data_IF_412060704632
#
_entry.id   IF_412060704632
#
_cell.length_a   1.000
_cell.length_b   1.000
_cell.length_c   1.000
_cell.angle_alpha   90.00
_cell.angle_beta   90.00
_cell.angle_gamma   90.00
#
_symmetry.space_group_name_H-M   'P 1'
#
loop_
_entity.id
_entity.type
_entity.pdbx_description
1 polymer ?
#
# COMPACT_ATOMS: atom_id res chain seq x y z
N UNK A 1 -6.16 -44.78 -6.74
CA UNK A 1 -6.51 -45.75 -6.80
C UNK A 1 -5.65 -46.85 -7.34
N UNK A 2 -5.24 -46.91 -8.77
CA UNK A 2 -4.57 -47.64 -9.55
C UNK A 2 -3.64 -47.69 -8.89
N UNK A 3 -2.48 -46.64 -8.81
CA UNK A 3 -1.35 -46.36 -8.79
C UNK A 3 -1.15 -47.36 -6.51
N UNK A 4 -1.83 -47.54 -6.13
CA UNK A 4 -1.81 -47.97 -4.85
C UNK A 4 -1.88 -49.93 -4.80
N UNK A 5 -2.72 -50.26 -5.82
CA UNK A 5 -2.64 -51.32 -6.61
C UNK A 5 -1.89 -52.04 -7.08
N UNK A 6 -0.77 -50.98 -8.00
CA UNK A 6 -0.04 -51.62 -8.77
C UNK A 6 1.43 -51.56 -7.44
N UNK A 7 1.22 -50.68 -6.22
CA UNK A 7 2.48 -50.47 -5.85
C UNK A 7 2.47 -51.93 -4.51
N UNK A 8 1.09 -52.53 -4.41
CA UNK A 8 1.35 -53.97 -3.72
C UNK A 8 1.20 -54.74 -4.53
N UNK A 9 1.25 -55.30 -5.85
CA UNK A 9 1.42 -56.02 -6.98
C UNK A 9 2.90 -56.12 -7.32
N UNK A 10 3.68 -54.90 -7.04
CA UNK A 10 5.26 -55.12 -6.81
C UNK A 10 5.67 -55.15 -5.94
N UNK A 11 5.09 -54.88 -4.44
CA UNK A 11 5.55 -55.44 -3.02
C UNK A 11 5.57 -56.98 -3.10
N UNK A 12 4.45 -57.70 -3.88
CA UNK A 12 4.25 -59.20 -4.29
C UNK A 12 5.57 -59.72 -5.11
N UNK A 13 5.03 -58.91 -5.62
CA UNK A 13 6.57 -59.46 -6.98
C UNK A 13 8.14 -59.23 -6.35
N UNK A 14 8.10 -58.45 -5.64
CA UNK A 14 9.84 -58.34 -4.78
C UNK A 14 9.44 -59.38 -4.19
N UNK A 15 8.79 -59.36 -2.99
CA UNK A 15 8.69 -60.62 -1.86
C UNK A 15 9.09 -61.88 -2.97
N UNK A 16 8.25 -62.38 -3.74
CA UNK A 16 8.62 -63.70 -4.66
C UNK A 16 9.67 -63.62 -5.31
N UNK A 17 10.55 -63.19 -5.65
CA UNK A 17 11.50 -62.29 -6.28
C UNK A 17 12.58 -62.91 -5.61
N UNK A 18 12.28 -62.27 -4.34
CA UNK A 18 13.55 -62.26 -2.97
C UNK A 18 13.66 -63.90 -2.46
N UNK A 19 12.52 -64.51 -2.16
CA UNK A 19 12.40 -66.02 -2.11
C UNK A 19 12.83 -66.88 -3.02
N UNK A 20 12.45 -66.82 -4.24
CA UNK A 20 12.93 -67.26 -5.94
C UNK A 20 14.38 -67.67 -5.55
N UNK A 21 14.80 -66.11 -5.25
CA UNK A 21 16.91 -66.08 -5.16
C UNK A 21 17.08 -67.02 -3.94
N UNK A 22 16.37 -66.62 -2.88
CA UNK A 22 17.19 -67.49 -1.61
C UNK A 22 16.83 -69.29 -1.92
N UNK A 23 15.68 -69.67 -2.50
CA UNK A 23 15.64 -71.27 -2.95
C UNK A 23 16.38 -71.71 -4.08
N UNK A 24 17.21 -70.50 -5.17
CA UNK A 24 17.78 -71.20 -5.93
C UNK A 24 18.97 -71.88 -5.46
N UNK A 25 19.50 -73.04 -6.01
CA UNK A 25 21.08 -74.27 -5.65
C UNK A 25 21.94 -73.30 -6.25
N UNK A 26 22.06 -72.40 -6.68
CA UNK A 26 23.34 -71.63 -6.75
C UNK A 26 23.89 -71.19 -5.66
N UNK A 27 25.74 -71.19 -5.70
CA UNK A 27 26.42 -71.06 -4.51
C UNK A 27 26.88 -69.42 -5.03
N UNK A 28 25.97 -68.81 -5.17
CA UNK A 28 26.90 -66.95 -5.47
C UNK A 28 26.53 -66.26 -4.25
N UNK A 29 27.37 -66.12 -3.37
CA UNK A 29 27.05 -65.21 -2.14
C UNK A 29 26.23 -63.92 -2.76
N UNK A 30 26.95 -63.18 -3.63
CA UNK A 30 26.44 -62.25 -3.94
C UNK A 30 24.73 -61.78 -4.01
N UNK A 31 24.45 -62.94 -4.74
CA UNK A 31 23.34 -62.77 -4.78
C UNK A 31 22.17 -63.03 -4.21
N UNK A 32 22.94 -63.78 -2.71
CA UNK A 32 22.02 -64.70 -2.18
C UNK A 32 21.79 -63.77 -0.99
N UNK A 33 22.82 -62.41 -0.48
CA UNK A 33 22.80 -61.56 0.00
C UNK A 33 21.38 -60.34 -0.66
N UNK A 34 21.32 -60.33 -1.40
CA UNK A 34 19.69 -59.78 -1.82
C UNK A 34 18.58 -60.55 -1.61
N UNK A 35 18.23 -61.96 -1.71
CA UNK A 35 17.07 -62.47 -1.41
C UNK A 35 16.85 -61.72 0.67
N UNK A 36 17.44 -61.74 1.34
CA UNK A 36 16.56 -61.38 2.17
C UNK A 36 16.58 -59.85 2.44
N UNK A 37 17.61 -59.08 1.93
CA UNK A 37 16.95 -58.05 1.32
C UNK A 37 15.80 -57.38 1.21
N UNK A 38 15.47 -57.59 -0.16
CA UNK A 38 14.26 -57.82 -1.09
C UNK A 38 12.72 -58.44 -0.49
N UNK A 39 13.37 -59.52 0.30
CA UNK A 39 11.77 -59.83 0.85
C UNK A 39 11.89 -58.81 2.00
N UNK A 40 12.79 -58.38 2.92
CA UNK A 40 12.38 -57.06 4.18
C UNK A 40 11.45 -55.66 3.69
N UNK A 41 12.41 -55.84 2.38
CA UNK A 41 11.53 -54.68 1.25
C UNK A 41 10.30 -54.23 1.31
N UNK A 42 9.56 -55.78 0.55
CA UNK A 42 8.32 -55.98 0.35
C UNK A 42 7.73 -56.04 1.68
N UNK A 43 7.93 -56.51 2.77
CA UNK A 43 7.33 -56.87 3.77
C UNK A 43 7.16 -55.03 4.57
N UNK A 44 8.28 -53.99 4.44
CA UNK A 44 7.90 -52.57 4.58
C UNK A 44 6.73 -52.11 3.82
N UNK A 45 7.47 -52.18 2.64
CA UNK A 45 6.32 -51.58 1.69
C UNK A 45 4.60 -52.26 1.95
N UNK A 46 4.69 -53.43 2.13
CA UNK A 46 3.31 -53.97 2.47
C UNK A 46 2.60 -52.90 4.06
N UNK A 47 3.78 -53.58 4.99
CA UNK A 47 2.91 -52.55 6.01
C UNK A 47 2.54 -51.15 6.15
N UNK A 48 3.34 -50.73 5.09
CA UNK A 48 3.38 -49.03 4.95
C UNK A 48 1.84 -49.08 3.74
N UNK A 49 1.66 -50.05 3.17
CA UNK A 49 0.24 -49.50 2.18
C UNK A 49 -0.63 -50.13 3.31
N UNK A 50 -0.58 -50.63 4.17
CA UNK A 50 -1.67 -51.19 5.38
C UNK A 50 -1.83 -49.92 6.02
N UNK A 51 -0.76 -49.47 6.93
CA UNK A 51 -0.77 -48.65 7.69
C UNK A 51 -0.62 -47.15 7.22
N UNK A 52 -1.19 -46.53 5.79
CA UNK A 52 -0.98 -45.24 5.77
C UNK A 52 -2.23 -44.40 5.64
N UNK A 53 -3.22 -44.74 5.72
CA UNK A 53 -4.62 -44.53 6.10
C UNK A 53 -4.53 -44.08 8.01
N UNK A 54 -4.15 -44.78 8.94
CA UNK A 54 -3.83 -44.60 10.18
C UNK A 54 -2.24 -43.32 10.35
N UNK A 55 -1.63 -43.77 9.07
CA UNK A 55 -0.48 -42.09 9.03
C UNK A 55 -1.49 -40.76 8.62
N UNK A 56 -1.94 -40.69 7.53
CA UNK A 56 -2.29 -39.53 6.96
C UNK A 56 -3.65 -39.37 8.85
N UNK A 57 -4.43 -40.48 9.28
CA UNK A 57 -5.26 -39.61 10.21
C UNK A 57 -4.77 -39.31 10.91
N UNK A 58 -3.41 -39.71 11.52
CA UNK A 58 -2.99 -38.91 12.53
C UNK A 58 -2.32 -37.55 12.27
N UNK A 59 -1.90 -37.70 11.07
CA UNK A 59 -1.41 -36.37 10.57
C UNK A 59 -2.58 -35.41 10.33
N UNK A 60 -3.56 -36.13 10.51
CA UNK A 60 -4.61 -34.67 10.18
C UNK A 60 -5.07 -34.18 11.57
N UNK A 61 -4.98 -35.13 12.48
CA UNK A 61 -5.07 -34.61 14.12
C UNK A 61 -4.21 -34.21 14.01
N UNK A 62 -2.51 -34.35 14.13
CA UNK A 62 -2.22 -33.09 14.30
C UNK A 62 -1.98 -31.70 14.07
N UNK A 63 -2.24 -31.46 12.64
CA UNK A 63 -2.31 -30.31 11.89
C UNK A 63 -3.93 -29.67 12.74
N UNK A 64 -4.67 -30.20 13.15
CA UNK A 64 -5.96 -29.88 13.52
C UNK A 64 -5.55 -29.35 15.25
N UNK A 65 -4.78 -30.22 15.80
CA UNK A 65 -4.33 -29.66 17.40
C UNK A 65 -3.81 -28.72 17.25
N UNK A 66 -3.04 -28.41 15.94
CA UNK A 66 -1.77 -27.65 15.98
C UNK A 66 -2.40 -26.30 15.59
N UNK A 67 -3.88 -26.02 15.30
CA UNK A 67 -4.50 -24.69 14.34
C UNK A 67 -4.31 -24.87 13.11
N UNK A 68 -4.10 -25.74 12.50
CA UNK A 68 -4.12 -25.76 11.26
C UNK A 68 -5.72 -26.34 10.44
N UNK A 69 -5.74 -25.24 9.56
CA UNK A 69 -6.30 -25.88 8.97
C UNK A 69 -6.48 -25.33 7.10
N UNK A 70 -7.00 -25.64 6.35
CA UNK A 70 -7.04 -25.60 4.93
C UNK A 70 -7.57 -24.56 4.25
N UNK A 71 -8.84 -24.45 4.59
CA UNK A 71 -9.57 -23.10 4.31
C UNK A 71 -9.46 -22.45 4.54
N UNK A 72 -8.92 -22.20 5.79
CA UNK A 72 -8.69 -21.05 6.30
C UNK A 72 -7.56 -20.18 5.80
N UNK A 73 -6.46 -21.73 5.66
CA UNK A 73 -4.91 -21.29 4.90
C UNK A 73 -4.82 -20.59 3.92
N UNK A 74 -5.81 -21.51 2.78
CA UNK A 74 -6.30 -21.05 1.45
C UNK A 74 -6.88 -19.12 1.17
N UNK A 75 -7.64 -19.22 2.50
CA UNK A 75 -8.75 -17.71 2.18
C UNK A 75 -7.88 -16.67 2.67
N UNK A 76 -6.97 -17.26 3.49
CA UNK A 76 -6.15 -16.19 3.75
C UNK A 76 -4.94 -16.01 2.52
N UNK A 77 -4.38 -17.02 1.91
CA UNK A 77 -3.16 -16.58 1.34
C UNK A 77 -4.04 -15.63 0.05
N UNK A 78 -5.29 -16.43 -0.61
CA UNK A 78 -5.87 -15.63 -1.70
C UNK A 78 -6.34 -14.12 -1.14
N UNK A 79 -6.39 -13.56 -0.30
CA UNK A 79 -6.94 -12.46 0.45
C UNK A 79 -5.63 -11.58 0.69
N UNK A 80 -4.32 -12.45 1.11
CA UNK A 80 -3.44 -11.76 1.02
C UNK A 80 -2.81 -11.16 -0.12
N UNK A 81 -2.80 -12.13 -1.08
CA UNK A 81 -2.49 -11.74 -2.34
C UNK A 81 -3.16 -10.78 -3.42
N UNK A 82 -4.98 -10.87 -3.13
CA UNK A 82 -5.84 -9.68 -3.39
C UNK A 82 -5.28 -8.30 -2.92
N UNK A 83 -4.80 -8.38 -1.46
CA UNK A 83 -4.72 -7.47 -0.83
C UNK A 83 -3.74 -6.82 -1.74
N UNK A 84 -2.11 -7.63 -1.87
CA UNK A 84 -0.81 -6.62 -2.58
C UNK A 84 -1.10 -6.51 -3.97
N UNK A 85 -2.01 -6.33 -4.79
CA UNK A 85 -2.51 -6.20 -6.33
C UNK A 85 -3.15 -4.68 -6.20
N UNK A 86 -3.97 -5.00 -4.91
CA UNK A 86 -4.65 -3.68 -5.16
C UNK A 86 -3.64 -2.63 -4.60
N UNK A 87 -2.54 -3.00 -3.66
CA UNK A 87 -1.85 -1.62 -3.51
C UNK A 87 -1.06 -1.29 -4.78
N UNK A 88 -0.80 -2.28 -5.39
CA UNK A 88 0.24 -2.11 -6.25
C UNK A 88 -0.81 -1.16 -7.83
N UNK A 89 -2.07 -1.83 -7.44
CA UNK A 89 -2.58 -0.41 -8.82
C UNK A 89 -2.91 0.52 -8.09
N UNK A 90 -2.70 0.71 -6.87
CA UNK A 90 -3.21 2.28 -6.28
C UNK A 90 -1.63 2.46 -6.34
N UNK A 91 -0.30 2.44 -6.38
CA UNK A 91 1.07 2.60 -6.61
C UNK A 91 1.45 3.06 -7.92
N UNK A 92 0.60 2.32 -8.80
CA UNK A 92 0.71 2.26 -9.81
C UNK A 92 -0.24 3.87 -10.49
N UNK A 93 -1.45 3.72 -9.90
CA UNK A 93 -1.82 5.23 -10.47
C UNK A 93 -0.73 6.61 -9.90
N UNK A 94 -0.47 6.53 -8.41
CA UNK A 94 -0.18 6.97 -7.66
C UNK A 94 1.75 7.59 -8.45
N UNK A 95 2.09 6.64 -9.05
CA UNK A 95 3.64 6.96 -9.93
C UNK A 95 2.81 8.12 -10.74
N UNK A 96 1.98 7.16 -11.82
CA UNK A 96 1.60 7.93 -13.29
C UNK A 96 1.15 9.08 -12.68
N UNK A 97 0.45 9.83 -12.03
CA UNK A 97 -0.07 10.92 -11.53
C UNK A 97 1.06 12.26 -10.81
N UNK A 98 2.51 11.30 -10.09
CA UNK A 98 3.84 11.98 -9.86
C UNK A 98 4.61 11.99 -10.92
N UNK A 99 4.21 11.15 -11.59
CA UNK A 99 5.54 11.13 -13.64
C UNK A 99 5.00 12.75 -14.01
N UNK A 100 3.81 13.32 -14.00
CA UNK A 100 3.32 14.47 -15.00
C UNK A 100 3.87 16.03 -13.72
N UNK A 101 4.05 15.45 -12.86
CA UNK A 101 4.65 16.68 -12.24
C UNK A 101 6.18 16.37 -11.93
N UNK A 102 6.97 17.41 -13.14
CA UNK A 102 8.50 17.11 -13.17
C UNK A 102 9.62 17.36 -12.22
N UNK A 103 9.24 17.78 -11.27
CA UNK A 103 9.96 18.29 -10.04
C UNK A 103 9.89 16.99 -8.54
N UNK A 104 8.98 16.03 -9.10
CA UNK A 104 8.52 14.40 -8.05
C UNK A 104 9.51 13.69 -8.81
N UNK A 105 10.48 13.79 -9.70
CA UNK A 105 10.95 12.61 -10.32
C UNK A 105 11.85 11.80 -9.15
N UNK A 106 12.41 12.66 -8.24
CA UNK A 106 13.09 11.58 -7.50
C UNK A 106 11.69 10.58 -6.51
N UNK A 107 11.11 10.99 -6.22
CA UNK A 107 9.80 10.53 -5.23
C UNK A 107 9.22 8.84 -6.23
N UNK A 108 9.10 9.58 -7.41
CA UNK A 108 9.12 8.41 -8.73
C UNK A 108 9.59 7.23 -8.33
N UNK A 109 10.77 7.31 -8.44
CA UNK A 109 11.80 6.51 -8.23
C UNK A 109 11.56 5.65 -6.19
N UNK A 110 11.73 6.04 -5.21
CA UNK A 110 11.24 5.55 -4.27
C UNK A 110 9.99 5.07 -4.65
N UNK A 111 8.80 5.24 -4.99
CA UNK A 111 7.28 4.50 -5.16
C UNK A 111 8.00 3.11 -6.16
N UNK A 112 8.54 3.21 -6.85
CA UNK A 112 9.05 2.29 -7.64
C UNK A 112 9.98 0.68 -6.93
N UNK A 113 10.33 1.38 -6.13
CA UNK A 113 11.51 0.60 -5.13
C UNK A 113 10.38 -0.33 -4.35
N UNK A 114 9.22 0.53 -3.78
CA UNK A 114 8.14 -0.11 -2.97
C UNK A 114 7.69 -1.18 -3.87
N UNK A 115 7.48 -1.03 -5.28
CA UNK A 115 6.20 -1.50 -5.54
C UNK A 115 7.50 -2.76 -6.30
N UNK A 116 8.64 -2.42 -6.57
CA UNK A 116 9.04 -3.59 -6.94
C UNK A 116 9.36 -4.90 -5.71
N UNK A 117 9.56 -4.06 -4.48
CA UNK A 117 9.12 -5.11 -2.83
C UNK A 117 8.18 -5.68 -3.14
N UNK A 118 7.21 -4.96 -3.27
CA UNK A 118 5.46 -5.79 -3.42
C UNK A 118 4.99 -6.76 -4.46
N UNK A 119 6.11 -6.40 -5.24
CA UNK A 119 5.84 -7.33 -6.52
C UNK A 119 6.59 -8.76 -6.45
N UNK A 120 7.99 -8.63 -5.16
CA UNK A 120 8.39 -9.60 -4.69
C UNK A 120 8.01 -10.78 -3.91
N UNK A 121 7.23 -9.76 -2.86
CA UNK A 121 6.18 -10.49 -2.01
C UNK A 121 4.96 -11.11 -3.17
N UNK A 122 4.61 -10.49 -3.56
CA UNK A 122 3.55 -11.38 -4.43
C UNK A 122 3.81 -12.34 -5.16
N UNK A 123 4.99 -12.19 -5.53
CA UNK A 123 5.58 -13.37 -6.40
C UNK A 123 5.63 -14.78 -5.39
N UNK A 124 6.07 -14.23 -4.02
CA UNK A 124 6.51 -16.04 -2.71
C UNK A 124 4.94 -16.01 -2.69
N UNK A 125 4.12 -15.15 -2.40
CA UNK A 125 2.86 -15.68 -2.00
C UNK A 125 2.30 -16.26 -3.30
N UNK A 126 2.35 -16.41 -4.55
CA UNK A 126 2.03 -17.00 -5.81
C UNK A 126 2.35 -18.46 -5.36
N UNK A 127 3.76 -18.85 -5.36
CA UNK A 127 4.97 -19.57 -5.79
C UNK A 127 4.38 -20.17 -4.13
N UNK A 128 3.82 -19.95 -2.79
CA UNK A 128 3.53 -20.78 -2.04
C UNK A 128 2.24 -21.17 -2.46
N UNK A 129 1.17 -19.92 -2.93
CA UNK A 129 -0.05 -20.88 -3.19
C UNK A 129 -0.33 -21.64 -4.01
N UNK A 130 0.43 -21.74 -4.74
CA UNK A 130 0.31 -22.54 -6.42
C UNK A 130 0.97 -24.18 -5.61
N UNK A 131 2.26 -23.90 -5.14
CA UNK A 131 2.65 -25.50 -3.91
C UNK A 131 1.46 -25.81 -3.74
N UNK A 132 1.20 -25.39 -2.73
CA UNK A 132 -0.24 -25.65 -1.79
C UNK A 132 -1.55 -26.23 -2.48
N UNK A 133 -1.81 -25.57 -3.78
CA UNK A 133 -3.38 -26.02 -4.56
C UNK A 133 -2.39 -27.50 -5.11
N UNK A 134 -1.06 -27.60 -4.85
CA UNK A 134 -0.67 -28.76 -6.11
C UNK A 134 -0.58 -29.84 -5.25
N UNK A 135 -0.21 -29.53 -3.84
CA UNK A 135 -0.32 -30.55 -2.35
C UNK A 135 -1.66 -30.94 -2.19
N UNK A 136 -2.45 -30.08 -2.05
CA UNK A 136 -3.78 -30.49 -1.67
C UNK A 136 -4.48 -31.56 -2.76
N UNK A 137 -4.24 -30.81 -4.20
CA UNK A 137 -5.14 -31.50 -5.10
C UNK A 137 -4.77 -33.16 -4.96
N UNK A 138 -3.22 -33.13 -5.41
CA UNK A 138 -2.43 -34.16 -5.73
C UNK A 138 -1.82 -35.05 -4.68
N UNK A 139 -2.37 -34.62 -3.10
CA UNK A 139 -1.44 -35.46 -1.98
C UNK A 139 -1.54 -37.37 -2.14
N UNK A 140 -3.25 -37.96 -2.25
CA UNK A 140 -3.36 -39.13 -2.30
C UNK A 140 -2.67 -39.44 -4.02
N UNK A 141 -1.94 -38.94 -4.87
CA UNK A 141 -1.18 -39.14 -6.32
C UNK A 141 0.21 -39.35 -5.57
N UNK A 142 0.72 -38.72 -4.82
CA UNK A 142 2.13 -38.31 -4.30
C UNK A 142 2.34 -40.05 -3.76
N UNK A 143 1.08 -39.80 -2.59
CA UNK A 143 1.51 -41.02 -1.65
C UNK A 143 1.50 -42.22 -2.26
N UNK A 144 0.82 -42.13 -3.67
CA UNK A 144 0.54 -43.88 -4.06
C UNK A 144 2.05 -43.52 -5.35
N UNK A 145 2.19 -42.22 -6.11
CA UNK A 145 3.43 -42.89 -6.67
C UNK A 145 4.77 -43.46 -5.76
N UNK A 146 4.85 -42.65 -4.55
CA UNK A 146 6.21 -42.45 -3.86
C UNK A 146 5.84 -44.18 -3.08
N UNK A 147 4.70 -44.65 -2.86
CA UNK A 147 4.67 -46.09 -2.25
C UNK A 147 4.99 -47.30 -3.60
N UNK A 148 4.29 -46.46 -5.16
CA UNK A 148 5.14 -47.42 -6.23
C UNK A 148 6.29 -47.78 -6.25
N UNK A 149 7.06 -46.01 -6.46
CA UNK A 149 8.66 -46.15 -6.45
C UNK A 149 9.59 -47.14 -5.59
N UNK A 150 8.70 -47.01 -4.32
CA UNK A 150 9.06 -47.59 -3.14
C UNK A 150 9.29 -48.81 -3.39
N UNK A 151 8.25 -49.68 -3.89
CA UNK A 151 7.91 -50.52 -4.38
C UNK A 151 8.81 -51.70 -5.18
N UNK A 152 9.17 -50.70 -6.22
CA UNK A 152 10.24 -51.36 -7.13
C UNK A 152 11.43 -52.02 -6.70
N UNK A 153 11.45 -53.20 -7.18
CA UNK A 153 12.39 -54.17 -6.89
C UNK A 153 13.79 -53.52 -6.83
N UNK A 154 15.02 -54.34 -6.27
CA UNK A 154 16.09 -53.97 -6.11
C UNK A 154 16.61 -52.83 -5.87
N UNK A 155 15.28 -52.15 -4.87
CA UNK A 155 15.57 -50.48 -4.39
C UNK A 155 15.91 -49.24 -5.47
N UNK A 156 15.71 -49.54 -6.74
CA UNK A 156 16.32 -48.72 -7.57
C UNK A 156 15.73 -47.10 -7.77
N UNK A 157 14.57 -46.63 -7.00
CA UNK A 157 13.63 -45.98 -6.69
C UNK A 157 13.09 -45.63 -5.68
N UNK A 158 13.97 -45.92 -4.53
CA UNK A 158 13.42 -46.16 -2.98
C UNK A 158 13.49 -44.97 -2.57
N UNK A 159 14.53 -44.37 -2.68
CA UNK A 159 14.79 -43.06 -2.51
C UNK A 159 13.88 -41.99 -2.90
N UNK A 160 14.31 -41.73 -3.99
CA UNK A 160 12.67 -41.17 -4.51
C UNK A 160 11.34 -41.34 -4.27
N UNK A 161 11.09 -42.12 -4.19
CA UNK A 161 9.51 -43.07 -3.50
C UNK A 161 9.18 -42.44 -2.23
N UNK A 162 10.65 -42.56 -1.75
CA UNK A 162 10.50 -42.11 0.46
C UNK A 162 10.67 -40.87 0.41
N UNK A 163 11.23 -39.93 -0.71
CA UNK A 163 11.03 -38.39 -0.61
C UNK A 163 9.45 -37.83 -1.17
N UNK A 164 8.96 -38.52 -2.65
CA UNK A 164 7.53 -38.43 -2.34
C UNK A 164 6.59 -38.16 -1.32
N UNK A 165 6.64 -40.08 -0.73
CA UNK A 165 5.68 -39.82 0.41
C UNK A 165 5.97 -39.16 1.78
N UNK A 166 7.44 -38.31 1.96
CA UNK A 166 7.33 -37.86 3.46
C UNK A 166 7.50 -36.02 2.94
N UNK A 167 7.03 -35.89 1.44
CA UNK A 167 6.93 -34.32 0.66
C UNK A 167 5.61 -34.37 1.13
N UNK A 168 4.27 -35.73 0.63
CA UNK A 168 3.44 -35.54 0.10
C UNK A 168 2.65 -35.39 1.97
N UNK A 169 3.50 -36.46 3.23
CA UNK A 169 2.80 -36.21 4.51
C UNK A 169 3.20 -35.16 5.21
N UNK A 170 4.44 -34.25 4.58
CA UNK A 170 4.85 -33.33 5.22
C UNK A 170 4.42 -31.79 5.24
N UNK A 171 4.29 -31.50 3.63
CA UNK A 171 3.46 -30.12 3.33
C UNK A 171 1.91 -30.73 3.58
N UNK A 172 1.25 -31.64 3.45
CA UNK A 172 0.07 -31.54 4.04
C UNK A 172 -0.42 -31.40 5.04
N UNK A 173 0.45 -31.95 6.36
CA UNK A 173 0.18 -32.11 7.65
C UNK A 173 0.90 -30.28 7.82
N UNK A 174 1.84 -29.87 7.59
CA UNK A 174 2.18 -28.54 7.51
C UNK A 174 1.90 -27.31 7.24
N UNK A 175 1.79 -27.37 5.55
CA UNK A 175 1.59 -26.20 5.30
C UNK A 175 0.36 -25.15 5.42
N UNK A 176 -0.79 -25.55 6.15
CA UNK A 176 -1.80 -24.62 6.67
C UNK A 176 -1.47 -24.52 8.17
N UNK A 177 -0.26 -25.06 8.58
CA UNK A 177 -0.15 -24.18 9.90
C UNK A 177 0.86 -22.86 9.69
N UNK A 178 1.02 -22.34 8.53
CA UNK A 178 1.77 -21.41 8.12
C UNK A 178 0.97 -20.10 9.11
N UNK A 179 -0.14 -19.93 8.60
CA UNK A 179 -0.64 -18.77 9.65
C UNK A 179 -0.44 -18.87 11.32
N UNK A 180 0.24 -19.84 11.55
CA UNK A 180 0.47 -19.73 12.92
C UNK A 180 2.09 -19.64 12.95
N UNK A 181 2.49 -19.91 11.90
CA UNK A 181 4.40 -19.61 11.78
C UNK A 181 4.14 -17.92 11.34
N UNK A 182 3.41 -17.42 10.79
CA UNK A 182 3.41 -15.91 10.79
C UNK A 182 2.89 -15.11 12.03
N UNK A 183 2.18 -15.48 12.79
CA UNK A 183 1.63 -15.23 13.92
C UNK A 183 3.22 -15.24 14.93
N UNK A 184 4.08 -16.46 15.17
CA UNK A 184 5.32 -16.10 16.03
C UNK A 184 5.97 -15.60 15.28
N UNK A 185 6.42 -15.04 13.95
CA UNK A 185 7.10 -13.84 13.24
C UNK A 185 7.25 -12.45 13.80
N UNK A 186 5.72 -12.22 14.18
CA UNK A 186 5.55 -10.98 14.40
C UNK A 186 4.93 -10.57 15.57
N UNK A 187 5.59 -10.48 16.26
CA UNK A 187 5.60 -9.69 17.89
C UNK A 187 4.95 -8.53 17.80
N UNK A 188 4.47 -7.86 16.89
CA UNK A 188 3.62 -6.64 17.43
C UNK A 188 2.40 -6.93 16.73
N UNK A 189 1.31 -5.70 17.35
CA UNK A 189 0.21 -6.19 16.95
C UNK A 189 0.03 -4.78 15.66
N UNK A 190 -0.66 -5.07 14.68
CA UNK A 190 -0.55 -4.49 13.48
C UNK A 190 -1.89 -3.33 14.08
N UNK A 191 -1.50 -2.22 14.25
CA UNK A 191 -2.15 -0.94 15.09
C UNK A 191 -2.98 -0.45 13.05
N UNK A 192 -4.65 -0.52 13.22
CA UNK A 192 -5.27 -0.93 12.24
C UNK A 192 -4.49 0.70 11.26
N UNK A 193 -4.67 0.51 9.97
CA UNK A 193 -5.31 1.63 9.37
C UNK A 193 -5.92 2.23 8.82
N UNK A 194 -6.60 3.98 9.83
CA UNK A 194 -7.46 4.03 9.86
C UNK A 194 -7.77 5.56 8.55
N UNK A 195 -6.80 5.98 7.82
CA UNK A 195 -6.83 6.91 6.75
C UNK A 195 -7.19 6.87 5.65
N UNK A 196 -7.77 7.79 5.25
CA UNK A 196 -8.00 8.37 4.11
C UNK A 196 -6.91 9.24 3.05
N UNK A 197 -7.24 8.78 1.93
CA UNK A 197 -6.49 9.95 0.69
C UNK A 197 -7.21 10.93 0.28
N UNK A 198 -7.19 12.25 0.80
CA UNK A 198 -8.56 13.28 0.36
C UNK A 198 -8.06 14.09 -0.78
N UNK A 199 -8.52 14.27 -2.35
CA UNK A 199 -8.00 15.11 -3.36
C UNK A 199 -9.41 15.83 -3.72
N UNK A 200 -8.96 16.93 -4.33
CA UNK A 200 -9.59 17.49 -5.50
C UNK A 200 -9.57 18.96 -5.92
N UNK A 201 -10.64 19.82 -5.97
CA UNK A 201 -10.12 21.11 -7.06
C UNK A 201 -10.69 22.09 -5.84
N UNK A 202 -9.86 23.33 -6.14
CA UNK A 202 -9.86 24.68 -5.31
C UNK A 202 -10.29 25.56 -6.30
N UNK A 203 -12.08 26.15 -6.15
CA UNK A 203 -12.00 26.90 -6.76
C UNK A 203 -12.65 28.18 -6.07
N UNK A 204 -12.61 29.61 -6.55
CA UNK A 204 -13.32 30.76 -5.97
C UNK A 204 -15.07 30.89 -5.97
N UNK A 205 -15.42 31.71 -5.72
CA UNK A 205 -16.72 32.31 -5.35
C UNK A 205 -17.44 32.24 -6.72
N UNK A 206 -16.20 32.96 -8.11
CA UNK A 206 -17.05 32.86 -8.95
C UNK A 206 -16.63 31.36 -9.88
N UNK A 207 -16.57 29.74 -9.30
CA UNK A 207 -16.17 28.74 -9.71
C UNK A 207 -14.73 28.89 -10.55
N UNK A 208 -13.98 30.07 -10.67
CA UNK A 208 -12.55 29.96 -11.18
C UNK A 208 -11.91 29.17 -10.13
N UNK A 209 -10.81 28.39 -11.45
CA UNK A 209 -9.86 27.16 -10.33
C UNK A 209 -8.96 28.27 -9.86
N UNK A 210 -8.28 27.91 -8.60
CA UNK A 210 -7.25 28.82 -7.96
C UNK A 210 -5.97 27.90 -8.11
N UNK A 211 -5.19 28.66 -8.78
CA UNK A 211 -3.89 27.34 -9.42
C UNK A 211 -2.97 27.12 -8.66
N UNK A 212 -2.79 28.49 -7.68
CA UNK A 212 -1.57 27.98 -6.44
C UNK A 212 -2.07 28.90 -5.30
N UNK A 213 -1.58 28.54 -3.83
CA UNK A 213 -2.00 28.46 -2.36
C UNK A 213 -1.68 27.69 -1.65
N UNK A 214 -2.23 27.75 -0.83
CA UNK A 214 -2.11 26.58 0.64
C UNK A 214 -3.39 26.20 1.15
N UNK A 215 -3.67 25.24 1.78
CA UNK A 215 -4.92 24.72 2.83
C UNK A 215 -4.47 24.56 4.19
N UNK A 216 -5.26 24.95 4.95
CA UNK A 216 -4.76 24.80 6.38
C UNK A 216 -5.75 23.97 6.48
N UNK A 217 -5.81 23.03 7.31
CA UNK A 217 -6.61 22.19 8.34
C UNK A 217 -6.49 22.50 9.75
N UNK A 218 -7.86 23.18 10.30
CA UNK A 218 -8.10 23.12 11.88
C UNK A 218 -8.56 21.76 12.24
N UNK A 219 -7.99 21.14 13.41
CA UNK A 219 -8.52 20.05 14.13
C UNK A 219 -8.50 20.40 15.34
N UNK A 220 -9.55 20.05 16.42
CA UNK A 220 -9.43 20.18 17.62
C UNK A 220 -8.52 21.27 18.26
N UNK A 221 -8.74 22.27 17.72
CA UNK A 221 -8.07 24.01 18.20
C UNK A 221 -6.76 23.89 17.74
N UNK A 222 -5.93 23.06 16.94
CA UNK A 222 -4.74 22.99 16.46
C UNK A 222 -4.81 23.16 14.65
N UNK A 223 -4.07 24.30 14.40
CA UNK A 223 -4.16 24.71 12.73
C UNK A 223 -3.24 23.56 12.43
N UNK A 224 -3.00 23.09 11.28
CA UNK A 224 -2.33 21.82 10.65
C UNK A 224 -2.11 22.82 9.33
N UNK A 225 -1.23 23.37 8.80
CA UNK A 225 -0.39 24.27 7.75
C UNK A 225 0.80 23.74 7.20
N UNK A 226 1.01 24.25 6.08
CA UNK A 226 0.14 24.44 4.61
C UNK A 226 0.69 23.03 3.70
N UNK A 227 -0.73 22.80 3.49
CA UNK A 227 -1.00 21.55 2.31
C UNK A 227 -1.18 22.38 1.14
N UNK A 228 -0.26 22.30 0.54
CA UNK A 228 0.01 23.48 -1.17
C UNK A 228 -0.88 23.09 -1.97
N UNK A 229 -1.48 24.00 -2.70
CA UNK A 229 -2.39 23.81 -4.16
C UNK A 229 -1.76 23.87 -5.18
N UNK A 230 -1.36 23.01 -6.50
CA UNK A 230 -0.93 23.31 -7.20
C UNK A 230 -2.11 22.68 -8.71
N UNK A 231 -1.73 23.68 -9.70
CA UNK A 231 -2.89 23.95 -10.93
C UNK A 231 -4.16 23.08 -10.19
N UNK A 232 -4.29 24.04 -8.79
CA UNK A 232 -5.98 24.08 -8.46
C UNK A 232 -6.09 22.61 -8.12
N UNK A 233 -4.99 22.12 -7.52
CA UNK A 233 -5.52 20.61 -7.41
C UNK A 233 -5.05 20.63 -5.98
N UNK A 234 -5.52 19.93 -4.98
CA UNK A 234 -4.90 19.37 -3.30
C UNK A 234 -4.48 18.06 -3.21
N UNK A 235 -3.94 17.46 -2.44
CA UNK A 235 -3.92 16.26 -1.76
C UNK A 235 -3.72 15.86 -0.34
N UNK A 236 -4.35 15.57 0.54
CA UNK A 236 -3.67 15.27 1.89
C UNK A 236 -4.31 13.96 2.36
N UNK A 237 -3.90 13.37 3.40
CA UNK A 237 -3.98 12.20 3.79
C UNK A 237 -4.56 13.12 5.31
N UNK A 238 -5.90 11.68 5.78
CA UNK A 238 -6.74 12.65 7.01
C UNK A 238 -6.77 11.01 7.63
N UNK A 239 -6.51 11.19 9.07
CA UNK A 239 -6.33 10.05 9.85
C UNK A 239 -7.00 10.44 11.17
N UNK A 240 -7.91 11.30 11.02
CA UNK A 240 -8.37 12.19 12.44
C UNK A 240 -9.99 11.95 12.76
N UNK A 241 -10.60 11.31 13.40
CA UNK A 241 -12.01 11.32 13.84
C UNK A 241 -12.44 12.55 14.52
N UNK A 242 -12.96 13.29 14.07
CA UNK A 242 -13.55 14.46 14.53
C UNK A 242 -14.01 15.68 13.23
N UNK A 243 -14.71 16.48 13.94
CA UNK A 243 -14.49 17.49 12.87
C UNK A 243 -13.65 18.45 12.73
N UNK A 244 -13.46 18.86 11.30
CA UNK A 244 -12.27 19.93 11.21
C UNK A 244 -12.96 20.99 10.27
N UNK A 245 -12.42 22.16 10.23
CA UNK A 245 -12.53 23.42 8.94
C UNK A 245 -11.19 23.86 8.42
N UNK A 246 -11.59 23.53 6.56
CA UNK A 246 -10.58 24.05 5.79
C UNK A 246 -10.48 25.17 5.69
N UNK A 247 -9.37 25.84 5.95
CA UNK A 247 -9.02 27.59 5.55
C UNK A 247 -8.09 27.51 3.95
N UNK A 248 -8.54 27.98 3.18
CA UNK A 248 -7.08 28.43 2.12
C UNK A 248 -6.53 29.43 2.74
N UNK A 249 -5.29 29.49 2.63
CA UNK A 249 -4.34 30.42 3.22
C UNK A 249 -3.24 31.08 1.77
N UNK A 250 -3.32 31.87 2.09
CA UNK A 250 -2.77 32.86 1.15
C UNK A 250 -2.39 34.46 1.74
N UNK A 251 -0.99 34.95 1.17
CA UNK A 251 -0.45 36.31 1.56
C UNK A 251 -1.31 36.85 3.48
N UNK A 252 -1.03 35.51 4.31
CA UNK A 252 -1.01 36.01 5.32
C UNK A 252 -2.71 35.76 6.07
N UNK A 253 -3.32 35.33 5.25
CA UNK A 253 -5.13 35.64 5.06
C UNK A 253 -5.47 34.62 4.82
N UNK A 254 -6.50 34.24 5.98
CA UNK A 254 -6.97 32.70 5.96
C UNK A 254 -8.54 33.01 5.47
N UNK A 255 -8.57 32.39 4.39
CA UNK A 255 -9.90 32.38 3.68
C UNK A 255 -10.78 30.91 4.22
N UNK A 256 -12.25 31.20 4.65
CA UNK A 256 -13.14 30.18 4.69
C UNK A 256 -13.19 29.54 3.75
N UNK A 257 -13.54 28.07 3.45
CA UNK A 257 -14.49 27.30 2.34
C UNK A 257 -15.17 26.66 2.91
N UNK A 258 -15.94 26.18 2.23
CA UNK A 258 -17.45 25.82 2.25
C UNK A 258 -17.24 24.63 3.41
N UNK A 259 -16.16 24.32 3.54
CA UNK A 259 -15.60 22.87 4.63
C UNK A 259 -15.73 23.86 6.58
N UNK A 260 -16.49 23.98 7.17
CA UNK A 260 -16.63 24.58 8.08
C UNK A 260 -17.06 23.69 9.25
N UNK A 261 -16.01 23.12 10.33
CA UNK A 261 -16.37 22.73 11.27
C UNK A 261 -17.12 20.81 10.88
N UNK A 262 -16.67 20.26 10.15
CA UNK A 262 -17.48 19.11 9.27
C UNK A 262 -16.39 17.77 9.40
N UNK A 263 -17.38 17.07 9.92
CA UNK A 263 -16.72 15.70 9.80
C UNK A 263 -16.02 15.02 8.67
N UNK A 264 -15.03 15.41 8.32
CA UNK A 264 -13.94 14.46 6.74
C UNK A 264 -14.35 12.88 6.18
N UNK A 265 -14.35 12.12 7.54
CA UNK A 265 -14.94 10.98 7.30
C UNK A 265 -16.26 11.09 6.94
N UNK A 266 -17.39 11.35 7.64
CA UNK A 266 -18.87 11.57 6.77
C UNK A 266 -19.11 12.32 5.45
N UNK A 267 -17.86 13.43 4.82
CA UNK A 267 -18.21 13.52 4.08
C UNK A 267 -17.82 13.14 2.71
N UNK A 268 -16.90 11.73 3.25
CA UNK A 268 -15.47 11.11 2.63
C UNK A 268 -16.90 9.42 2.52
N UNK A 269 -17.34 9.36 3.45
CA UNK A 269 -18.38 7.90 3.73
C UNK A 269 -19.49 8.10 2.66
N UNK A 270 -20.54 8.94 2.57
CA UNK A 270 -21.30 9.61 1.12
C UNK A 270 -21.03 9.43 0.00
N UNK A 271 -19.62 9.50 -0.65
CA UNK A 271 -19.21 9.36 -1.75
C UNK A 271 -18.68 7.93 -1.86
N UNK A 272 -19.02 7.17 -1.41
CA UNK A 272 -19.03 5.58 -1.25
C UNK A 272 -20.34 4.83 -1.79
N UNK A 273 -19.79 5.07 -3.24
CA UNK A 273 -20.52 3.68 -4.01
C UNK A 273 -19.68 2.53 -4.43
N UNK A 274 -18.75 2.21 -3.84
CA UNK A 274 -17.18 1.41 -4.47
C UNK A 274 -16.36 1.27 -3.89
N UNK A 275 -15.82 0.17 -4.42
CA UNK A 275 -14.90 -1.12 -3.42
C UNK A 275 -13.12 -0.36 -3.45
N UNK A 276 -12.88 0.83 -3.48
CA UNK A 276 -11.90 1.69 -3.08
C UNK A 276 -11.67 2.31 -1.95
N UNK A 277 -11.49 1.88 -1.01
CA UNK A 277 -11.72 2.29 0.43
C UNK A 277 -10.59 3.36 1.02
N UNK A 278 -9.76 4.14 -0.04
CA UNK A 278 -8.79 4.91 0.21
C UNK A 278 -8.94 6.17 -0.21
N UNK A 279 -9.90 6.47 -1.25
CA UNK A 279 -9.86 7.84 -2.12
C UNK A 279 -11.27 8.32 -2.17
N UNK A 280 -11.31 9.70 -1.37
CA UNK A 280 -12.18 10.78 -1.36
C UNK A 280 -11.91 12.20 -1.86
N UNK A 281 -12.75 12.06 -3.23
CA UNK A 281 -13.15 13.51 -3.78
C UNK A 281 -14.30 14.36 -3.14
N UNK A 282 -12.96 15.99 -2.93
CA UNK A 282 -14.02 16.68 -2.34
C UNK A 282 -13.09 18.25 -2.71
N UNK A 283 -14.33 18.96 -3.27
CA UNK A 283 -14.09 20.36 -4.04
C UNK A 283 -14.07 20.86 -2.99
N UNK A 284 -13.00 22.47 -2.83
CA UNK A 284 -13.18 23.22 -1.88
C UNK A 284 -13.54 24.76 -3.01
N UNK A 285 -14.57 25.36 -2.50
CA UNK A 285 -14.91 26.71 -2.42
C UNK A 285 -14.55 28.03 -1.63
N UNK A 286 -13.81 28.56 -1.73
CA UNK A 286 -13.30 29.68 -1.18
C UNK A 286 -14.08 30.81 -1.55
N UNK A 287 -14.47 31.45 -0.24
CA UNK A 287 -15.37 32.45 0.02
C UNK A 287 -14.46 34.20 0.22
N UNK A 288 -15.25 34.86 -0.81
CA UNK A 288 -13.96 36.18 -0.75
C UNK A 288 -12.74 36.76 -1.32
N UNK A 289 -12.08 35.41 -1.99
CA UNK A 289 -10.96 35.39 -2.49
C UNK A 289 -11.22 35.72 -4.02
N UNK A 290 -10.70 36.28 -4.76
CA UNK A 290 -11.31 36.33 -5.68
C UNK A 290 -10.10 36.08 -7.20
N UNK A 291 -9.06 36.35 -6.64
CA UNK A 291 -8.11 35.02 -7.05
C UNK A 291 -6.07 35.00 -6.74
N UNK A 292 -5.63 34.59 -6.95
CA UNK A 292 -4.39 34.21 -6.56
C UNK A 292 -3.20 34.02 -7.02
N UNK A 293 -2.12 34.78 -7.57
CA UNK A 293 -0.90 34.74 -7.94
C UNK A 293 0.28 34.80 -7.14
N UNK A 294 1.34 33.92 -7.29
CA UNK A 294 2.70 34.57 -6.82
C UNK A 294 2.94 35.27 -5.62
N UNK A 295 2.26 35.15 -4.75
CA UNK A 295 1.93 36.31 -3.29
C UNK A 295 1.24 37.62 -3.62
N UNK A 296 0.32 37.79 -4.85
CA UNK A 296 -0.43 38.47 -4.92
C UNK A 296 -2.01 37.69 -4.76
N UNK A 297 -2.85 38.33 -3.27
CA UNK A 297 -4.48 38.32 -3.47
C UNK A 297 -5.09 39.45 -3.78
N UNK A 298 -5.67 38.74 -4.61
CA UNK A 298 -7.03 39.85 -4.43
C UNK A 298 -8.35 39.52 -3.83
N UNK A 299 -9.17 40.23 -3.19
CA UNK A 299 -10.16 39.74 -2.06
C UNK A 299 -11.08 40.70 -2.05
N UNK A 300 -12.26 40.78 -2.09
CA UNK A 300 -13.47 41.65 -1.83
C UNK A 300 -14.48 40.90 -0.70
N UNK A 301 -15.14 42.27 0.02
CA UNK A 301 -16.18 42.39 1.20
C UNK A 301 -16.85 42.79 1.10
N UNK A 302 -18.33 42.68 0.94
CA UNK A 302 -18.81 41.86 0.41
C UNK A 302 -18.72 41.39 -1.22
N UNK A 303 -18.20 40.06 -1.49
CA UNK A 303 -18.01 39.73 -2.61
C UNK A 303 -19.07 40.05 -3.74
N UNK A 304 -18.42 40.97 -5.18
CA UNK A 304 -18.76 41.60 -6.29
C UNK A 304 -20.27 40.31 -6.97
N UNK A 305 -20.98 40.95 -7.06
CA UNK A 305 -22.00 40.00 -8.16
C UNK A 305 -21.32 39.43 -9.46
N UNK A 306 -20.16 40.03 -10.38
CA UNK A 306 -19.56 39.46 -11.31
C UNK A 306 -18.24 40.21 -11.00
N UNK A 307 -17.57 38.71 -11.24
CA UNK A 307 -15.84 39.11 -11.65
C UNK A 307 -15.14 38.77 -12.83
N UNK A 308 -14.75 39.12 -13.34
CA UNK A 308 -14.44 39.12 -14.55
C UNK A 308 -12.78 39.52 -14.82
N UNK A 309 -11.65 38.28 -14.49
CA UNK A 309 -9.92 38.47 -14.50
C UNK A 309 -9.59 38.42 -15.64
N UNK A 310 -9.69 39.59 -16.53
CA UNK A 310 -9.15 39.29 -17.96
C UNK A 310 -7.54 39.48 -17.78
N UNK A 311 -6.62 39.97 -17.17
CA UNK A 311 -5.04 39.84 -16.87
C UNK A 311 -4.82 39.64 -15.62
N UNK A 312 -3.72 38.52 -15.35
CA UNK A 312 -3.26 38.32 -13.75
C UNK A 312 -2.03 37.91 -13.85
N UNK A 313 -0.98 38.64 -13.90
CA UNK A 313 0.46 38.69 -13.96
C UNK A 313 1.23 39.25 -13.20
N UNK A 314 1.91 38.77 -12.52
CA UNK A 314 3.70 39.48 -11.60
C UNK A 314 3.05 40.71 -11.82
N UNK A 315 3.02 41.40 -13.56
CA UNK A 315 3.71 42.59 -13.85
C UNK A 315 2.39 43.25 -13.54
N UNK A 316 1.11 43.43 -14.12
CA UNK A 316 -0.03 43.76 -14.28
C UNK A 316 -1.31 42.91 -14.16
N UNK A 317 -2.08 43.13 -13.47
CA UNK A 317 -3.31 42.91 -12.95
C UNK A 317 -4.55 43.66 -14.03
N UNK A 318 -5.49 43.08 -13.99
CA UNK A 318 -6.57 43.65 -14.95
C UNK A 318 -8.20 43.00 -14.52
N UNK A 319 -9.17 43.33 -13.66
CA UNK A 319 -10.10 43.12 -13.26
C UNK A 319 -11.40 44.05 -13.74
N UNK A 320 -12.77 43.23 -14.26
CA UNK A 320 -13.96 43.77 -13.93
C UNK A 320 -14.46 43.30 -13.04
N UNK A 321 -15.14 44.03 -12.17
CA UNK A 321 -16.04 44.18 -11.07
C UNK A 321 -17.67 44.77 -11.07
N UNK A 322 -18.38 43.94 -10.72
CA UNK A 322 -19.94 44.68 -11.01
C UNK A 322 -20.52 44.22 -9.56
N UNK A 323 -21.08 45.05 -9.01
CA UNK A 323 -21.49 44.73 -7.86
C UNK A 323 -23.04 45.99 -7.16
N UNK A 324 -23.82 45.30 -7.15
CA UNK A 324 -25.35 45.87 -6.52
C UNK A 324 -25.14 46.94 -5.13
N UNK A 325 -24.10 46.72 -4.29
CA UNK A 325 -23.88 47.05 -3.31
C UNK A 325 -22.35 47.91 -2.86
N UNK A 326 -21.59 48.73 -2.38
CA UNK A 326 -20.44 49.38 -1.79
C UNK A 326 -19.89 47.87 -1.60
N UNK A 327 -18.45 48.18 -1.66
CA UNK A 327 -17.70 46.78 -1.09
C UNK A 327 -16.35 47.65 -1.08
N UNK A 328 -15.79 46.78 -0.24
CA UNK A 328 -13.96 46.85 0.10
C UNK A 328 -13.87 46.12 -0.79
N UNK A 329 -12.39 46.34 -1.85
CA UNK A 329 -11.19 45.64 -2.53
C UNK A 329 -10.25 45.59 -1.61
N UNK A 330 -9.65 44.13 -1.54
CA UNK A 330 -8.35 44.51 -0.79
C UNK A 330 -7.23 43.69 -1.73
N UNK A 331 -5.98 44.37 -1.89
CA UNK A 331 -5.16 43.85 -2.94
C UNK A 331 -3.70 43.94 -1.78
N UNK A 332 -3.50 42.66 -1.92
CA UNK A 332 -2.81 41.76 -0.75
C UNK A 332 -1.25 41.73 -1.35
N UNK A 333 -0.12 42.16 -0.85
CA UNK A 333 0.80 41.32 -1.37
C UNK A 333 2.02 41.54 -0.71
N UNK A 334 2.96 40.39 -1.30
CA UNK A 334 4.49 40.13 -0.38
C UNK A 334 5.35 41.41 -1.08
N UNK A 335 6.19 41.57 0.42
CA UNK A 335 7.02 42.61 -0.16
C UNK A 335 7.69 42.80 -1.01
N UNK A 336 8.23 41.08 -1.86
CA UNK A 336 8.59 41.65 -3.03
C UNK A 336 8.10 42.78 -3.87
N UNK A 337 6.82 42.88 -3.90
CA UNK A 337 5.96 43.63 -5.08
C UNK A 337 5.84 45.32 -4.50
N UNK A 338 5.91 46.18 -5.34
CA UNK A 338 5.69 47.28 -5.68
C UNK A 338 4.69 47.39 -6.24
N UNK A 339 3.39 48.54 -5.77
CA UNK A 339 2.92 49.02 -6.92
C UNK A 339 3.16 50.17 -7.46
N UNK A 340 3.35 50.54 -8.73
CA UNK A 340 3.77 51.78 -9.61
C UNK A 340 2.89 51.92 -10.16
N UNK A 341 1.45 51.80 -10.67
CA UNK A 341 0.62 52.50 -10.80
C UNK A 341 -0.69 51.84 -10.35
N UNK A 342 -1.95 52.53 -9.86
CA UNK A 342 -3.43 51.87 -9.82
C UNK A 342 -4.03 52.86 -9.99
N UNK A 343 -5.41 52.45 -10.71
CA UNK A 343 -6.45 53.16 -11.35
C UNK A 343 -7.61 52.05 -11.35
N UNK A 344 -8.37 53.26 -10.98
CA UNK A 344 -9.83 52.86 -11.05
C UNK A 344 -10.92 53.38 -12.13
N UNK A 345 -11.40 52.60 -13.04
CA UNK A 345 -11.80 53.38 -14.37
C UNK A 345 -11.30 54.38 -14.95
N UNK A 346 -9.72 54.17 -15.12
CA UNK A 346 -9.30 55.19 -15.37
C UNK A 346 -9.12 56.72 -14.67
N UNK A 347 -9.52 56.53 -13.78
CA UNK A 347 -8.78 57.79 -12.28
C UNK A 347 -7.38 56.47 -12.04
N UNK A 348 -6.40 57.53 -11.94
CA UNK A 348 -4.94 56.89 -11.67
C UNK A 348 -4.91 57.28 -10.10
N UNK A 349 -4.63 56.39 -9.11
CA UNK A 349 -4.43 57.29 -7.89
C UNK A 349 -3.15 57.61 -7.39
N UNK A 350 -2.71 58.45 -7.28
CA UNK A 350 -1.09 59.39 -7.08
C UNK A 350 -0.31 58.76 -6.02
N UNK A 351 -0.97 58.81 -4.76
CA UNK A 351 -0.52 58.16 -3.74
C UNK A 351 -0.66 56.62 -3.13
N UNK A 352 -0.96 55.40 -3.49
CA UNK A 352 -0.99 54.13 -3.21
C UNK A 352 -0.69 53.98 -1.58
N UNK A 353 0.67 54.31 -1.07
CA UNK A 353 0.76 53.83 0.13
C UNK A 353 -0.29 54.72 1.15
N UNK A 354 -1.35 55.91 0.92
CA UNK A 354 -2.31 56.25 1.71
C UNK A 354 -3.38 54.90 2.33
N UNK A 355 -4.04 54.00 1.09
CA UNK A 355 -4.51 53.45 1.38
C UNK A 355 -4.04 51.47 1.77
N UNK A 356 -2.92 51.73 2.35
CA UNK A 356 -2.07 50.71 3.01
C UNK A 356 -2.84 50.43 4.32
N UNK A 357 -3.88 48.99 4.71
CA UNK A 357 -4.81 49.15 5.95
C UNK A 357 -3.77 48.18 7.33
N UNK A 358 -3.13 47.36 6.59
CA UNK A 358 -2.15 46.62 7.22
C UNK A 358 -1.23 46.10 6.79
N UNK A 359 -0.30 45.77 7.73
CA UNK A 359 0.97 44.58 7.06
C UNK A 359 0.98 43.23 7.85
N UNK A 360 0.93 42.53 7.00
CA UNK A 360 1.05 40.86 7.57
C UNK A 360 2.45 40.20 7.67
N UNK A 361 2.23 38.58 8.25
CA UNK A 361 3.79 38.04 8.09
C UNK A 361 2.83 36.76 7.91
N UNK A 362 3.16 36.39 6.51
CA UNK A 362 3.06 34.58 6.20
C UNK A 362 4.08 33.98 6.28
N UNK A 363 4.00 33.07 6.83
CA UNK A 363 5.52 32.45 7.51
C UNK A 363 6.33 33.26 7.72
N UNK A 364 7.69 32.92 6.56
CA UNK A 364 8.85 33.76 6.23
C UNK A 364 8.85 34.55 6.04
N UNK A 365 7.58 35.04 4.88
CA UNK A 365 7.22 36.57 4.40
C UNK A 365 6.33 37.57 5.33
N UNK A 366 6.76 38.90 4.69
CA UNK A 366 5.75 40.01 4.70
C UNK A 366 5.37 40.77 3.87
N UNK A 367 4.25 41.29 4.23
CA UNK A 367 3.58 42.15 3.04
C UNK A 367 2.73 43.03 3.60
N UNK A 368 2.16 43.45 2.77
CA UNK A 368 0.71 44.86 2.69
C UNK A 368 -0.72 44.26 2.31
N UNK A 369 -1.10 44.77 3.01
CA UNK A 369 -2.73 44.90 1.96
C UNK A 369 -3.28 46.28 2.11
N UNK A 370 -3.43 46.26 0.96
CA UNK A 370 -4.32 47.51 0.85
C UNK A 370 -5.80 47.62 0.39
N UNK A 371 -6.80 48.65 0.75
CA UNK A 371 -8.10 48.70 0.73
C UNK A 371 -8.99 49.78 -0.20
N UNK A 372 -9.23 49.18 -0.87
CA UNK A 372 -10.25 50.55 -1.91
C UNK A 372 -11.51 49.79 -1.38
N UNK A 373 -12.71 51.27 -1.14
CA UNK A 373 -13.59 51.38 -1.16
C UNK A 373 -14.53 51.86 -2.57
N UNK A 374 -15.01 50.26 -3.36
CA UNK A 374 -15.63 50.78 -4.42
C UNK A 374 -16.50 50.81 -4.59
N UNK A 375 -17.97 51.69 -4.76
CA UNK A 375 -19.05 52.05 -4.59
C UNK A 375 -19.95 50.98 -5.56
N UNK A 376 -21.19 50.78 -5.16
CA UNK A 376 -22.01 49.96 -6.27
C UNK A 376 -22.05 50.50 -8.03
N UNK A 377 -21.84 49.43 -8.90
CA UNK A 377 -21.76 50.03 -10.26
C UNK A 377 -20.82 48.85 -10.82
N UNK A 378 -20.47 48.82 -11.97
CA UNK A 378 -19.43 48.20 -13.13
C UNK A 378 -18.05 48.68 -12.72
N UNK A 379 -16.83 48.57 -12.25
CA UNK A 379 -15.90 49.20 -12.18
C UNK A 379 -14.79 48.19 -12.83
N UNK A 380 -13.86 48.91 -13.50
CA UNK A 380 -12.72 48.53 -14.02
C UNK A 380 -11.26 48.52 -13.37
N UNK A 381 -10.74 47.79 -12.40
CA UNK A 381 -9.36 47.85 -11.97
C UNK A 381 -8.35 47.34 -12.68
N UNK A 382 -7.50 48.33 -12.61
CA UNK A 382 -5.74 48.07 -13.39
C UNK A 382 -5.17 48.68 -12.32
N UNK A 383 -3.72 47.64 -12.09
CA UNK A 383 -2.77 47.52 -11.31
C UNK A 383 -1.17 47.66 -12.10
N UNK A 384 -0.83 48.52 -12.30
CA UNK A 384 1.09 47.67 -12.71
C UNK A 384 1.70 47.59 -11.51
N UNK A 385 3.23 46.40 -11.19
CA UNK A 385 3.28 46.43 -10.37
C UNK A 385 5.04 45.90 -10.78
N UNK A 386 5.80 46.20 -10.22
CA UNK A 386 7.48 45.73 -10.38
C UNK A 386 7.45 45.13 -9.24
N UNK A 387 8.13 43.61 -9.36
CA UNK A 387 8.40 42.66 -8.49
C UNK A 387 10.19 42.61 -8.91
N UNK A 388 10.63 42.33 -7.44
CA UNK A 388 11.81 42.57 -7.05
C UNK A 388 12.13 40.92 -7.05
N UNK A 389 13.16 40.93 -8.57
CA UNK A 389 13.33 39.52 -9.04
C UNK A 389 14.23 38.29 -8.46
N UNK A 390 14.85 38.85 -6.89
CA UNK A 390 15.60 38.17 -6.13
C UNK A 390 15.00 37.77 -4.89
N UNK A 391 13.70 38.30 -4.59
CA UNK A 391 12.42 38.57 -3.41
C UNK A 391 12.06 37.11 -3.88
N UNK A 392 11.48 36.47 -2.61
CA UNK A 392 10.98 35.63 -2.51
C UNK A 392 9.54 35.69 -2.16
N UNK A 393 8.51 34.84 -3.03
CA UNK A 393 6.88 35.52 -3.08
C UNK A 393 6.00 34.52 -2.66
N UNK A 394 6.81 33.31 -2.10
CA UNK A 394 6.09 31.89 -1.35
C UNK A 394 7.02 31.41 -0.38
N UNK A 395 6.56 31.17 0.65
CA UNK A 395 6.63 30.43 1.99
C UNK A 395 8.23 29.47 1.47
N UNK A 396 8.81 29.41 2.16
CA UNK A 396 10.27 29.32 2.04
C UNK A 396 9.77 27.45 2.03
N UNK A 397 10.17 26.21 1.04
CA UNK A 397 9.82 24.72 1.09
C UNK A 397 10.34 23.78 3.06
N UNK A 398 11.10 25.33 3.55
CA UNK A 398 11.68 24.77 5.31
C UNK A 398 10.25 24.45 5.51
N UNK A 399 9.40 25.46 6.17
CA UNK A 399 8.38 25.21 6.57
C UNK A 399 7.29 24.97 6.06
N UNK A 400 7.25 24.88 4.96
CA UNK A 400 6.57 23.84 4.34
C UNK A 400 6.51 22.42 4.63
N UNK A 401 8.15 21.72 4.57
CA UNK A 401 8.24 20.45 5.03
C UNK A 401 8.22 20.46 6.64
N UNK A 402 8.33 21.31 7.30
CA UNK A 402 8.09 20.97 8.76
C UNK A 402 6.73 20.77 9.23
N UNK A 403 6.17 21.38 8.59
CA UNK A 403 4.31 21.74 8.87
C UNK A 403 3.56 20.53 8.17
N UNK A 404 3.98 19.72 7.51
CA UNK A 404 3.72 18.86 6.56
C UNK A 404 4.30 17.47 7.53
N UNK A 405 5.68 17.70 8.08
CA UNK A 405 6.00 16.67 9.08
C UNK A 405 4.91 16.65 10.13
N UNK A 406 4.85 17.84 10.43
CA UNK A 406 3.69 17.96 12.62
C UNK A 406 2.40 17.44 11.72
N UNK A 407 1.76 17.53 10.35
CA UNK A 407 1.05 16.84 10.02
C UNK A 407 0.43 15.43 9.92
N UNK A 408 1.81 14.99 9.76
CA UNK A 408 2.39 13.37 9.26
C UNK A 408 2.95 12.90 10.76
N UNK A 409 3.37 13.71 11.42
CA UNK A 409 3.48 12.90 13.02
C UNK A 409 2.50 12.89 14.23
N UNK A 410 1.09 13.57 13.94
CA UNK A 410 0.20 13.48 14.57
C UNK A 410 -0.47 12.20 14.39
N UNK A 411 -0.47 11.09 13.58
CA UNK A 411 -0.74 10.08 13.35
C UNK A 411 -0.06 9.04 12.12
N UNK A 412 0.36 8.14 12.73
CA UNK A 412 0.39 6.90 12.28
C UNK A 412 1.44 6.43 10.88
N UNK A 413 1.81 7.48 10.26
CA UNK A 413 2.52 7.06 8.97
C UNK A 413 3.86 6.55 9.11
N UNK A 414 4.59 6.78 9.97
CA UNK A 414 5.48 5.70 10.08
C UNK A 414 5.56 4.21 10.45
N UNK A 415 3.63 3.92 10.97
CA UNK A 415 3.10 2.65 10.91
C UNK A 415 2.57 2.00 9.57
N UNK A 416 2.43 2.76 8.39
CA UNK A 416 2.45 2.86 6.82
C UNK A 416 3.29 2.06 6.41
N UNK A 417 4.47 2.49 6.35
CA UNK A 417 5.83 2.26 5.83
C UNK A 417 6.21 1.04 6.83
N UNK A 418 6.66 0.95 7.69
CA UNK A 418 6.58 -0.22 8.84
C UNK A 418 5.54 -1.01 8.40
N UNK A 419 4.19 -1.55 8.40
CA UNK A 419 3.75 -2.53 8.27
C UNK A 419 3.56 -2.80 6.74
N UNK A 420 4.10 -2.01 5.77
CA UNK A 420 4.42 -2.33 4.25
C UNK A 420 5.62 -3.37 4.21
N UNK A 421 6.72 -2.73 4.97
CA UNK A 421 8.15 -3.32 5.18
C UNK A 421 7.51 -4.83 6.08
N UNK A 422 6.79 -5.08 7.21
CA UNK A 422 6.85 -5.99 8.14
C UNK A 422 6.30 -6.95 7.06
N UNK A 423 4.93 -6.58 6.21
CA UNK A 423 4.20 -7.38 5.39
C UNK A 423 4.98 -7.84 3.96
N UNK A 424 6.12 -7.20 3.75
CA UNK A 424 6.85 -7.72 2.75
C UNK A 424 7.64 -8.85 3.20
N UNK A 425 8.23 -8.51 4.20
CA UNK A 425 9.44 -9.15 5.15
C UNK A 425 8.54 -10.78 5.54
N UNK A 426 7.80 -10.70 5.69
CA UNK A 426 7.00 -11.97 6.39
C UNK A 426 6.76 -12.57 4.79
N UNK A 427 6.21 -12.17 3.68
CA UNK A 427 6.01 -12.69 2.59
C UNK A 427 6.97 -12.87 2.03
N UNK A 428 8.52 -12.07 1.83
CA UNK A 428 9.76 -13.03 1.11
C UNK A 428 10.12 -13.88 2.43
N UNK A 429 11.01 -13.16 3.40
CA UNK A 429 11.56 -14.17 4.33
C UNK A 429 10.47 -15.30 5.33
N UNK A 430 9.81 -14.66 5.94
CA UNK A 430 9.31 -16.11 6.07
C UNK A 430 8.35 -16.83 5.15
N UNK A 431 7.52 -16.83 3.67
CA UNK A 431 7.54 -17.91 3.11
C UNK A 431 8.89 -18.43 2.48
N UNK A 432 9.73 -18.13 2.43
CA UNK A 432 11.37 -18.87 1.87
C UNK A 432 11.63 -19.84 3.34
N UNK A 433 11.75 -18.87 4.18
CA UNK A 433 12.41 -19.94 5.59
C UNK A 433 11.21 -21.27 5.76
N UNK A 434 9.92 -20.54 5.57
CA UNK A 434 8.81 -22.01 5.58
C UNK A 434 8.47 -23.58 5.28
N UNK A 435 8.92 -22.77 3.86
CA UNK A 435 8.86 -23.96 2.66
C UNK A 435 10.60 -24.53 2.48
N UNK A 436 11.67 -23.53 2.98
CA UNK A 436 12.96 -24.71 3.67
C UNK A 436 12.70 -25.22 4.47
N UNK A 437 12.16 -24.98 5.63
CA UNK A 437 11.98 -25.79 6.79
C UNK A 437 11.10 -27.14 6.07
N UNK A 438 9.77 -26.86 5.22
CA UNK A 438 9.46 -28.37 4.94
C UNK A 438 10.00 -29.16 4.11
N UNK A 439 10.76 -28.35 3.51
CA UNK A 439 11.92 -29.58 2.45
C UNK A 439 12.69 -30.14 3.46
N UNK A 440 13.34 -29.67 3.87
CA UNK A 440 14.74 -30.29 5.43
C UNK A 440 14.13 -30.88 6.25
N UNK A 441 12.87 -30.86 6.62
CA UNK A 441 12.43 -32.09 6.86
C UNK A 441 11.70 -33.08 5.95
N UNK A 442 11.20 -32.89 5.17
CA UNK A 442 10.53 -34.06 4.25
C UNK A 442 11.72 -34.52 3.61
N UNK A 443 12.60 -34.02 3.57
CA UNK A 443 14.20 -35.07 3.23
C UNK A 443 14.94 -35.97 4.74
N UNK A 444 14.95 -35.11 5.96
CA UNK A 444 15.00 -35.86 6.22
C UNK A 444 13.94 -36.94 6.94
N UNK A 445 12.80 -36.80 6.86
CA UNK A 445 11.63 -37.50 6.90
C UNK A 445 12.12 -39.05 5.89
N UNK A 446 12.16 -38.75 4.58
CA UNK A 446 12.85 -39.40 3.76
C UNK A 446 13.87 -40.33 3.99
N UNK A 447 14.90 -39.77 4.66
CA UNK A 447 15.98 -40.76 5.01
C UNK A 447 15.68 -41.56 5.95
N UNK A 448 14.82 -41.57 6.69
CA UNK A 448 14.30 -42.00 7.45
C UNK A 448 13.42 -43.48 6.82
N UNK A 449 12.40 -43.18 6.13
CA UNK A 449 11.41 -43.81 5.48
C UNK A 449 12.83 -44.72 4.16
N UNK A 450 13.59 -44.39 3.83
CA UNK A 450 14.74 -44.63 2.99
C UNK A 450 15.53 -45.81 3.13
N UNK A 451 15.42 -45.84 4.59
CA UNK A 451 16.19 -46.41 5.58
C UNK A 451 17.97 -46.11 5.54
N UNK A 452 18.36 -45.04 4.95
CA UNK A 452 19.77 -44.64 5.46
C UNK A 452 20.25 -43.84 6.44
N UNK A 453 18.58 -43.65 7.10
CA UNK A 453 19.32 -43.52 8.43
C UNK A 453 19.33 -44.23 9.42
N UNK A 454 20.07 -44.67 9.96
CA UNK A 454 20.15 -46.03 11.20
C UNK A 454 19.32 -45.23 12.11
N UNK A 455 18.07 -45.19 12.96
CA UNK A 455 17.55 -45.04 13.63
C UNK A 455 18.47 -46.57 14.76
N UNK A 456 19.69 -45.79 15.82
CA UNK A 456 20.17 -46.17 16.72
C UNK A 456 18.89 -46.11 17.76
N UNK A 457 17.99 -47.20 17.74
CA UNK A 457 17.28 -47.17 19.18
C UNK A 457 18.60 -47.54 20.41
N UNK A 458 18.60 -46.58 21.24
CA UNK A 458 19.29 -46.93 22.34
C UNK A 458 18.06 -48.15 23.07
N UNK A 459 18.49 -48.97 22.97
CA UNK A 459 17.58 -50.02 24.06
C UNK A 459 18.12 -50.52 24.75
#
# INVERSE_FOLDING_TARGET
>A
MYLILVAYYLAILTFYIGVLIYSLPIPVTSLKRWAPRLIADAFFVMVLLFSISSIVTLSNIIQHTLGGDWNSFLSYTKASIAGRVYVLMMLGLLRDLLSKIGFLSGITRLVSMIMNSIVASLYMLLVMYTLSVVVKTSFWTFIALGLALMAIPFRIARSAGAFLLAFALVFNTALPLYMQFVKMLIFSEASSLSGFIVYGSVVNMNNKSISHGFIGLEYGNKYIAPIPVYSSIYTMLVNYEGNATLYFDVCGHMFFTNITNASIHNLCRNTYSGTTPLLCKLNLKVMGLIDYNEGIALHAFPFPSSVNVSLFTPKYIEVYLESQQDFDLYISLVDAYNIKSLSIDSNTIENVDDYIKYRWRWFDLYGRSYVLKIPAGMHKLSVSLDKDENAEVEPSESYIYMAQSQAMNSGNIPNIFDEIIRAIYIDIVGVALYITILFSVSIGFAKVLGGYAKLRMII
#
